data_IF_557363376377
#
_entry.id   IF_557363376377
#
_cell.length_a   1.000
_cell.length_b   1.000
_cell.length_c   1.000
_cell.angle_alpha   90.00
_cell.angle_beta   90.00
_cell.angle_gamma   90.00
#
_symmetry.space_group_name_H-M   'P 1'
#
loop_
_entity.id
_entity.type
_entity.pdbx_description
1 polymer ?
#
# COMPACT_ATOMS: atom_id res chain seq x y z
N UNK A 1 8.92 7.65 -5.44
CA UNK A 1 7.60 7.83 -6.49
C UNK A 1 7.58 6.85 -7.56
N UNK A 2 8.82 7.08 -8.36
CA UNK A 2 9.27 7.00 -9.45
C UNK A 2 9.44 4.85 -9.95
N UNK A 3 9.45 4.63 -8.56
CA UNK A 3 10.26 3.35 -8.50
C UNK A 3 8.87 2.38 -8.60
N UNK A 4 7.65 2.53 -8.09
CA UNK A 4 6.60 1.49 -7.75
C UNK A 4 5.99 2.33 -9.27
N UNK A 5 5.33 3.43 -9.90
CA UNK A 5 5.43 3.78 -11.19
C UNK A 5 5.88 2.66 -12.08
N UNK A 6 6.80 2.46 -12.33
CA UNK A 6 8.08 1.40 -13.10
C UNK A 6 7.70 0.57 -12.86
N UNK A 7 7.60 -0.15 -11.84
CA UNK A 7 7.07 -1.54 -11.29
C UNK A 7 5.56 -2.05 -11.83
N UNK A 8 4.92 -0.98 -11.93
CA UNK A 8 3.75 -0.93 -11.96
C UNK A 8 3.48 -1.35 -13.76
N UNK A 9 4.36 -0.38 -14.22
CA UNK A 9 4.32 -1.20 -15.62
C UNK A 9 4.81 -2.16 -16.01
N UNK A 10 5.62 -2.15 -15.36
CA UNK A 10 6.53 -3.83 -15.51
C UNK A 10 5.50 -5.15 -15.46
N UNK A 11 4.44 -4.78 -14.63
CA UNK A 11 3.31 -5.84 -14.09
C UNK A 11 2.62 -5.58 -14.89
N UNK A 12 2.17 -4.78 -15.81
CA UNK A 12 0.87 -4.69 -16.69
C UNK A 12 0.00 -3.93 -16.61
N UNK A 13 0.42 -2.73 -15.46
CA UNK A 13 -0.72 -1.87 -15.01
C UNK A 13 -0.15 -0.37 -15.67
N UNK A 14 -1.38 0.18 -16.69
CA UNK A 14 -0.95 1.33 -17.32
C UNK A 14 -1.41 2.90 -16.37
N UNK A 15 -0.84 3.81 -16.33
CA UNK A 15 -1.28 4.83 -15.81
C UNK A 15 -2.68 5.61 -16.52
N UNK A 16 -3.17 6.05 -15.90
CA UNK A 16 -4.69 6.49 -16.06
C UNK A 16 -5.77 6.04 -16.57
N UNK A 17 -5.38 4.73 -17.19
CA UNK A 17 -6.25 3.53 -17.27
C UNK A 17 -6.42 2.23 -16.31
N UNK A 18 -5.42 2.29 -15.74
CA UNK A 18 -5.39 0.87 -14.59
C UNK A 18 -5.71 1.99 -13.06
N UNK A 19 -4.93 3.14 -12.83
CA UNK A 19 -4.77 3.59 -11.73
C UNK A 19 -4.04 5.40 -12.24
N UNK A 20 -4.95 6.23 -10.90
CA UNK A 20 -3.89 6.92 -10.87
C UNK A 20 -2.90 7.51 -9.90
N UNK A 21 -2.10 8.47 -10.63
CA UNK A 21 -1.09 9.12 -9.44
C UNK A 21 -1.77 10.34 -8.47
N UNK A 22 -1.10 10.55 -7.43
CA UNK A 22 -0.99 11.89 -6.45
C UNK A 22 -2.71 11.71 -6.58
N UNK A 23 -3.57 11.09 -5.86
CA UNK A 23 -5.17 11.57 -6.22
C UNK A 23 -5.68 11.86 -5.11
N UNK A 24 -6.42 12.49 -5.28
CA UNK A 24 -6.99 13.77 -4.21
C UNK A 24 -8.72 12.86 -4.34
N UNK A 25 -8.74 12.11 -3.39
CA UNK A 25 -10.14 11.84 -3.28
C UNK A 25 -11.07 12.33 -2.94
N UNK A 26 -10.17 13.13 -1.18
CA UNK A 26 -11.01 14.28 -0.73
C UNK A 26 -10.43 15.63 -0.16
N UNK A 27 -10.83 16.74 0.34
CA UNK A 27 -10.04 17.66 0.26
C UNK A 27 -8.69 17.59 1.37
N UNK A 28 -7.70 17.62 1.35
CA UNK A 28 -6.57 17.29 2.30
C UNK A 28 -5.91 15.33 2.12
N UNK A 29 -6.80 14.74 1.49
CA UNK A 29 -6.45 13.12 1.09
C UNK A 29 -5.87 12.94 0.01
N UNK A 30 -4.66 13.41 -0.07
CA UNK A 30 -3.70 12.67 -1.33
C UNK A 30 -2.97 11.46 -0.99
N UNK A 31 -3.83 10.77 -1.90
CA UNK A 31 -2.88 9.07 -2.27
C UNK A 31 -2.08 9.30 -3.09
N UNK A 32 -1.01 8.64 -3.08
CA UNK A 32 0.09 8.24 -3.84
C UNK A 32 -0.18 7.60 -5.51
N UNK A 33 -1.21 6.63 -4.83
CA UNK A 33 -2.06 5.90 -6.17
C UNK A 33 -3.24 5.14 -5.61
N UNK A 34 -4.38 5.27 -6.72
CA UNK A 34 -5.44 4.72 -6.67
C UNK A 34 -5.93 4.21 -7.64
N UNK A 35 -6.79 3.13 -7.31
CA UNK A 35 -7.34 1.97 -8.51
C UNK A 35 -8.20 2.08 -8.47
N UNK A 36 -9.14 1.30 -9.50
CA UNK A 36 -8.78 2.18 -10.81
C UNK A 36 -8.88 3.73 -11.15
N UNK A 37 -10.18 3.94 -10.21
CA UNK A 37 -10.83 5.43 -10.47
C UNK A 37 -11.86 5.81 -9.94
N UNK A 38 -12.23 6.78 -9.96
CA UNK A 38 -13.60 7.25 -9.08
C UNK A 38 -15.15 6.80 -9.13
N UNK A 39 -15.49 6.30 -10.82
CA UNK A 39 -16.76 5.65 -10.93
C UNK A 39 -16.82 4.61 -10.82
N UNK A 40 -15.43 3.66 -10.33
CA UNK A 40 -15.59 2.48 -9.74
C UNK A 40 -15.73 2.36 -8.50
N UNK A 41 -15.14 3.57 -7.69
CA UNK A 41 -15.20 3.58 -6.23
C UNK A 41 -16.32 4.01 -5.76
N UNK A 42 -17.43 5.03 -6.38
CA UNK A 42 -18.79 5.08 -6.25
C UNK A 42 -19.36 3.80 -6.28
N UNK A 43 -18.92 3.05 -7.36
CA UNK A 43 -19.99 2.22 -7.66
C UNK A 43 -19.49 0.83 -6.67
N UNK A 44 -18.36 0.18 -6.21
CA UNK A 44 -18.09 -0.46 -5.51
C UNK A 44 -16.89 -0.38 -4.97
N UNK A 45 -16.74 0.64 -3.68
CA UNK A 45 -15.17 0.95 -2.91
C UNK A 45 -14.49 -0.47 -3.11
N UNK A 46 -14.55 -1.68 -2.42
CA UNK A 46 -14.20 -2.58 -1.94
C UNK A 46 -13.25 -3.33 -2.80
N UNK A 47 -13.52 -3.29 -4.02
CA UNK A 47 -12.72 -3.69 -5.54
C UNK A 47 -11.52 -2.52 -5.97
N UNK A 48 -11.59 -1.29 -5.21
CA UNK A 48 -10.55 -0.21 -5.52
C UNK A 48 -9.16 -0.93 -4.38
N UNK A 49 -8.48 0.09 -4.75
CA UNK A 49 -7.32 -0.15 -3.90
C UNK A 49 -6.57 1.73 -4.02
N UNK A 50 -6.60 2.25 -2.21
CA UNK A 50 -5.43 3.00 -1.88
C UNK A 50 -4.68 3.23 -1.38
N UNK A 51 -3.43 3.76 -1.88
CA UNK A 51 -1.72 3.07 -2.16
C UNK A 51 -1.26 4.35 -1.53
N UNK A 52 -0.25 4.72 -0.27
CA UNK A 52 0.06 5.35 0.07
C UNK A 52 1.71 4.93 0.41
N UNK A 53 2.72 5.64 -0.32
CA UNK A 53 3.97 5.05 -0.38
C UNK A 53 5.22 6.06 0.91
N UNK A 54 5.87 5.54 1.78
CA UNK A 54 6.33 6.14 2.73
C UNK A 54 7.78 5.04 2.61
N UNK A 55 8.69 6.14 2.58
CA UNK A 55 10.26 5.32 2.98
C UNK A 55 10.32 5.30 4.09
N UNK A 56 10.24 5.39 5.30
CA UNK A 56 10.25 5.01 6.45
C UNK A 56 9.01 4.98 7.23
N UNK A 57 8.82 4.37 7.94
CA UNK A 57 7.51 3.86 8.89
C UNK A 57 7.31 4.52 10.17
N UNK A 58 7.65 5.88 10.12
CA UNK A 58 7.65 6.61 11.57
C UNK A 58 6.50 7.11 11.56
N UNK A 59 5.92 7.70 12.75
CA UNK A 59 5.01 8.64 13.12
C UNK A 59 3.97 8.97 12.46
N UNK A 60 4.61 9.12 11.14
CA UNK A 60 3.80 9.62 9.94
C UNK A 60 2.59 8.83 9.40
N UNK A 61 3.19 7.28 10.00
CA UNK A 61 2.28 6.33 8.98
C UNK A 61 1.02 6.61 9.78
N UNK A 62 0.71 7.42 11.10
CA UNK A 62 -1.02 7.41 11.17
C UNK A 62 -1.74 8.89 10.63
N UNK A 63 -0.99 9.61 9.81
CA UNK A 63 -1.70 10.23 9.27
C UNK A 63 -1.83 9.90 7.77
N UNK A 64 -1.19 9.28 6.89
CA UNK A 64 -1.43 8.10 6.15
C UNK A 64 -2.47 7.71 5.96
N UNK A 65 -2.80 6.52 6.73
CA UNK A 65 -3.80 5.75 7.45
C UNK A 65 -4.92 6.78 7.59
N UNK A 66 -5.21 7.91 7.98
CA UNK A 66 -6.80 8.78 8.25
C UNK A 66 -6.63 9.42 7.01
N UNK A 67 -6.13 9.43 6.29
CA UNK A 67 -6.28 9.88 4.85
C UNK A 67 -6.98 8.85 3.89
N UNK A 68 -6.50 7.52 4.32
CA UNK A 68 -7.20 6.42 3.67
C UNK A 68 -8.83 6.10 3.64
N UNK A 69 -9.34 5.91 2.70
CA UNK A 69 -10.70 5.28 2.81
C UNK A 69 -10.73 3.80 3.27
N UNK A 70 -11.99 4.18 4.68
CA UNK A 70 -11.77 2.84 5.32
C UNK A 70 -12.52 1.90 4.83
N UNK A 71 -13.10 1.76 3.19
CA UNK A 71 -14.12 0.63 2.30
C UNK A 71 -13.28 0.11 1.42
N UNK A 72 -11.57 0.91 0.99
CA UNK A 72 -10.96 0.31 -0.19
C UNK A 72 -10.67 -0.41 0.86
N UNK A 73 -9.22 -1.73 -0.35
CA UNK A 73 -8.10 -1.67 -0.25
C UNK A 73 -6.95 -1.03 0.06
N UNK A 74 -7.09 -0.97 1.77
CA UNK A 74 -5.71 0.13 1.96
C UNK A 74 -4.27 -0.67 1.84
N UNK A 75 -3.30 0.28 1.52
CA UNK A 75 -2.01 -0.62 1.45
C UNK A 75 -0.86 0.81 1.46
N UNK A 76 0.13 0.72 2.38
CA UNK A 76 1.40 1.06 2.27
C UNK A 76 2.96 0.65 2.45
N UNK A 77 3.09 1.09 1.20
CA UNK A 77 4.15 0.81 0.61
C UNK A 77 5.41 1.32 1.30
N UNK A 78 6.43 0.65 1.45
CA UNK A 78 7.57 0.42 2.37
C UNK A 78 8.56 0.58 1.86
N UNK A 79 10.04 0.80 1.77
CA UNK A 79 11.00 0.53 1.59
C UNK A 79 11.85 -0.43 2.81
N UNK A 80 10.81 -0.70 3.59
CA UNK A 80 11.33 -1.80 4.76
C UNK A 80 12.20 -3.21 3.63
N UNK A 81 13.53 -3.55 3.96
CA UNK A 81 14.13 -4.82 3.70
C UNK A 81 14.86 -3.91 2.55
N UNK A 82 14.95 -2.97 2.15
CA UNK A 82 15.98 -2.38 1.07
C UNK A 82 17.65 -2.65 1.78
N UNK A 83 17.95 -3.26 0.94
CA UNK A 83 19.55 -2.88 1.49
C UNK A 83 20.23 -1.85 1.62
N UNK A 84 19.94 -0.83 0.56
CA UNK A 84 20.90 0.34 0.35
C UNK A 84 20.60 1.29 1.47
N UNK A 85 19.72 0.97 2.32
CA UNK A 85 18.96 1.53 3.15
C UNK A 85 19.66 0.91 5.01
N UNK A 86 20.60 -0.13 4.83
CA UNK A 86 20.80 -0.99 5.97
C UNK A 86 19.93 -1.16 6.96
N UNK A 87 20.40 -1.54 8.27
CA UNK A 87 20.12 -2.05 9.06
C UNK A 87 19.12 -1.10 9.81
N UNK A 88 19.06 -0.11 9.32
CA UNK A 88 17.73 1.28 9.73
C UNK A 88 16.46 0.64 9.06
N UNK A 89 16.46 -0.23 8.48
CA UNK A 89 15.20 -0.27 7.57
C UNK A 89 14.53 -1.99 7.71
N UNK A 90 14.97 -2.32 8.04
CA UNK A 90 14.51 -3.46 8.97
C UNK A 90 13.07 -3.94 9.51
N UNK A 91 12.94 -5.66 9.17
CA UNK A 91 11.55 -5.76 10.20
C UNK A 91 11.54 -5.88 10.89
N UNK A 92 11.69 -5.05 12.12
CA UNK A 92 11.58 -4.26 13.52
C UNK A 92 11.54 -3.22 13.42
N UNK A 93 11.56 -2.28 12.21
CA UNK A 93 10.74 -1.06 11.94
C UNK A 93 9.32 -0.85 12.24
N UNK A 94 8.82 -2.48 12.09
CA UNK A 94 7.45 -2.63 12.31
C UNK A 94 7.00 -2.82 13.42
N UNK A 95 7.09 -2.38 14.34
CA UNK A 95 6.64 -2.74 16.15
C UNK A 95 5.35 -3.24 15.75
N UNK A 96 4.84 -3.98 16.72
CA UNK A 96 3.47 -4.52 16.86
C UNK A 96 2.54 -3.54 17.44
N UNK A 97 2.57 -2.78 17.83
CA UNK A 97 1.88 -0.87 18.05
C UNK A 97 1.80 -1.06 16.85
N UNK A 98 2.52 -0.60 15.78
CA UNK A 98 2.81 -0.34 14.45
C UNK A 98 1.28 -1.50 13.55
N UNK A 99 1.52 -2.59 13.74
CA UNK A 99 0.70 -3.85 13.22
C UNK A 99 -0.78 -3.65 13.43
N UNK A 100 -0.74 -3.27 14.80
CA UNK A 100 -1.96 -3.02 15.30
C UNK A 100 -2.84 -1.68 15.13
N UNK A 101 -2.05 -0.75 14.53
CA UNK A 101 -2.79 0.63 14.31
C UNK A 101 -3.33 0.47 12.62
N UNK A 102 -2.63 -0.49 11.86
CA UNK A 102 -2.42 -0.77 10.59
C UNK A 102 -3.57 -1.98 10.69
N UNK A 103 -3.93 -2.77 11.36
CA UNK A 103 -4.94 -3.66 11.42
C UNK A 103 -6.30 -2.90 12.09
N UNK A 104 -6.10 -2.05 13.07
CA UNK A 104 -7.44 -1.41 13.17
C UNK A 104 -7.83 -0.48 11.98
N UNK A 105 -6.95 0.15 11.13
CA UNK A 105 -7.32 1.00 10.29
C UNK A 105 -7.79 0.22 8.59
N UNK A 106 -7.54 -1.23 8.57
CA UNK A 106 -8.06 -1.58 7.39
C UNK A 106 -6.77 -2.00 6.73
N UNK A 107 -5.40 -1.81 7.09
CA UNK A 107 -3.83 -0.86 6.22
C UNK A 107 -3.43 -2.54 6.19
N UNK A 108 -2.57 -2.43 4.71
CA UNK A 108 -1.55 -3.10 4.58
C UNK A 108 -0.65 -3.11 4.76
N UNK A 109 0.81 -3.05 5.28
CA UNK A 109 2.31 -2.60 4.71
C UNK A 109 3.04 -3.62 3.76
N UNK A 110 3.03 -3.26 2.60
CA UNK A 110 3.62 -3.58 1.71
C UNK A 110 5.24 -3.44 1.51
N UNK A 111 6.21 -4.71 1.61
CA UNK A 111 6.89 -4.52 2.19
C UNK A 111 8.02 -5.51 1.07
N UNK A 112 9.51 -5.65 1.19
CA UNK A 112 10.36 -6.57 0.45
C UNK A 112 10.37 -8.04 1.16
N UNK A 113 9.88 -9.15 0.35
CA UNK A 113 9.63 -10.32 0.33
C UNK A 113 10.42 -10.65 1.51
N UNK A 114 11.77 -10.56 1.40
CA UNK A 114 12.36 -11.24 2.46
C UNK A 114 12.78 -10.62 3.79
N UNK A 115 12.28 -9.80 4.03
CA UNK A 115 12.28 -8.81 5.17
C UNK A 115 11.22 -9.56 6.12
N UNK A 116 9.94 -10.32 5.42
CA UNK A 116 8.81 -10.57 5.80
C UNK A 116 9.17 -12.05 6.86
N UNK A 117 8.89 -11.48 8.16
CA UNK A 117 9.64 -13.03 9.72
C UNK A 117 7.88 -13.19 9.85
N UNK A 118 7.93 -14.29 10.53
CA UNK A 118 7.30 -15.10 11.07
C UNK A 118 6.21 -14.17 12.46
N UNK A 119 6.65 -13.09 13.17
CA UNK A 119 6.37 -11.88 13.86
C UNK A 119 5.01 -11.13 12.41
N UNK A 120 5.56 -11.11 11.31
CA UNK A 120 4.94 -9.89 10.49
C UNK A 120 3.99 -10.78 9.68
N UNK A 121 4.19 -11.98 9.20
CA UNK A 121 3.04 -13.00 8.78
C UNK A 121 1.91 -13.72 10.21
N UNK A 122 2.13 -13.45 11.36
CA UNK A 122 0.99 -13.81 12.53
C UNK A 122 0.50 -12.38 12.48
N UNK A 123 1.22 -11.43 12.15
CA UNK A 123 0.04 -10.05 12.25
C UNK A 123 -1.14 -9.87 11.25
N UNK A 124 -0.99 -10.85 10.08
CA UNK A 124 -2.05 -10.40 9.07
C UNK A 124 -1.89 -9.39 8.40
N UNK A 125 -1.31 -8.09 8.63
CA UNK A 125 -1.03 -6.73 8.08
C UNK A 125 0.14 -6.54 7.25
N UNK A 126 0.56 -7.44 6.79
CA UNK A 126 1.82 -7.21 6.13
C UNK A 126 1.80 -8.28 4.96
N UNK A 127 2.06 -7.90 3.70
CA UNK A 127 2.48 -8.49 3.06
C UNK A 127 3.33 -7.90 2.07
N UNK A 128 4.14 -8.81 0.93
CA UNK A 128 5.14 -8.41 -0.15
C UNK A 128 4.37 -7.93 -1.18
N UNK A 129 5.83 -6.96 -1.71
CA UNK A 129 4.99 -6.75 -3.24
C UNK A 129 4.52 -7.42 -4.58
N UNK A 130 5.11 -8.73 -4.34
CA UNK A 130 4.57 -9.72 -5.34
C UNK A 130 3.32 -10.21 -4.92
N UNK A 131 3.31 -10.18 -3.72
CA UNK A 131 1.53 -10.50 -3.58
C UNK A 131 0.78 -9.61 -3.46
N UNK A 132 1.56 -8.15 -3.41
CA UNK A 132 0.45 -6.98 -3.69
C UNK A 132 0.05 -6.83 -5.23
N UNK A 133 1.23 -6.89 -6.49
CA UNK A 133 0.90 -7.28 -7.45
C UNK A 133 0.06 -8.03 -8.21
N UNK A 134 -0.05 -9.25 -7.31
CA UNK A 134 -0.52 -10.76 -7.69
C UNK A 134 -2.19 -10.11 -7.25
N UNK A 135 -2.25 -9.29 -6.12
CA UNK A 135 -3.77 -9.04 -5.79
C UNK A 135 -4.54 -7.91 -6.57
N UNK A 136 -3.28 -7.00 -7.07
CA UNK A 136 -3.78 -6.06 -8.05
C UNK A 136 -4.64 -6.61 -9.14
N UNK A 137 -3.75 -7.39 -9.44
CA UNK A 137 -4.07 -8.41 -10.91
C UNK A 137 -5.31 -9.29 -11.13
N UNK A 138 -5.44 -9.72 -9.44
CA UNK A 138 -6.72 -10.57 -9.81
C UNK A 138 -8.21 -9.46 -9.38
N UNK A 139 -7.71 -8.21 -8.35
CA UNK A 139 -8.99 -7.32 -8.25
C UNK A 139 -9.72 -6.54 -9.79
N UNK A 140 -8.60 -6.62 -10.74
CA UNK A 140 -8.06 -5.89 -11.85
C UNK A 140 -9.54 -6.29 -13.20
N UNK A 141 -9.89 -7.77 -12.69
CA UNK A 141 -11.09 -8.34 -13.77
C UNK A 141 -11.97 -7.68 -13.05
N UNK A 142 -12.10 -6.72 -11.86
CA UNK A 142 -13.82 -5.87 -11.30
C UNK A 142 -13.61 -4.59 -11.70
N UNK A 143 -12.29 -4.55 -12.43
CA UNK A 143 -12.59 -2.78 -12.82
C UNK A 143 -12.90 -2.48 -13.99
#
# INVERSE_FOLDING_TARGET
>A
MHHISFLLGKHGFELEKDYQREFVLKEGCKLDFFFPDLENYKNEPKNCCSVACQTTSNDRFRLTFAQMPADTRNRACTAIGNSNFGDKLGPDSLSNNKLDEAKKNGVKFVIFEHAIDNRLIASQTVMSYNDWFSELKAIKNFW
#
